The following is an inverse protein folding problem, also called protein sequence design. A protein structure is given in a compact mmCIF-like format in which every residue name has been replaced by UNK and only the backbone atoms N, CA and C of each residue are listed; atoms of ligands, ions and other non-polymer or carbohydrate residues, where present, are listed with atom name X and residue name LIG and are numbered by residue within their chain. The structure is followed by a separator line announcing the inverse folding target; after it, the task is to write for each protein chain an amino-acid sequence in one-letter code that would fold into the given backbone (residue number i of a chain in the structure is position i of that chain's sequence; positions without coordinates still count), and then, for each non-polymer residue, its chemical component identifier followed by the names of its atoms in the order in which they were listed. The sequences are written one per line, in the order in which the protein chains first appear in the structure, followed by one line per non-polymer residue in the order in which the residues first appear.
data_IF_861308157300
#
_entry.id   IF_861308157300
#
_cell.length_a   1.000
_cell.length_b   1.000
_cell.length_c   1.000
_cell.angle_alpha   90.00
_cell.angle_beta   90.00
_cell.angle_gamma   90.00
#
_symmetry.space_group_name_H-M   'P 1'
#
loop_
_entity.id
_entity.type
_entity.pdbx_description
1 polymer ?
#
# COMPACT_ATOMS: atom_id res chain seq x y z
N UNK A 1 27.16 62.81 24.58
CA UNK A 1 27.03 61.72 22.94
C UNK A 1 26.92 60.41 23.98
N UNK A 2 25.54 59.73 23.87
CA UNK A 2 25.79 58.36 23.82
C UNK A 2 25.59 57.65 22.46
N UNK A 3 26.53 56.37 22.27
CA UNK A 3 25.71 55.40 21.48
C UNK A 3 25.23 55.01 21.85
N UNK A 4 24.31 54.49 21.26
CA UNK A 4 22.46 53.54 21.27
C UNK A 4 23.05 52.16 20.98
N UNK A 5 22.35 51.46 21.64
CA UNK A 5 22.62 49.26 21.27
C UNK A 5 21.58 49.58 20.21
N UNK A 6 22.10 49.14 18.57
CA UNK A 6 21.26 48.43 18.08
C UNK A 6 21.33 47.39 18.18
N UNK A 7 20.20 46.72 18.90
CA UNK A 7 19.55 45.42 19.28
C UNK A 7 19.49 44.99 17.71
N UNK A 8 19.93 43.66 17.45
CA UNK A 8 19.91 42.95 16.40
C UNK A 8 18.79 41.94 16.34
N UNK A 9 17.64 42.14 16.38
CA UNK A 9 16.98 40.92 16.56
C UNK A 9 16.54 40.39 15.25
N UNK A 10 17.31 39.54 14.51
CA UNK A 10 17.90 38.31 13.81
C UNK A 10 17.03 36.59 14.37
N UNK A 11 16.44 36.81 13.66
CA UNK A 11 15.23 35.75 13.27
C UNK A 11 14.79 34.93 14.40
N UNK A 12 13.80 34.90 14.25
CA UNK A 12 12.29 34.38 15.33
C UNK A 12 11.83 34.08 13.94
N UNK A 13 12.01 33.69 12.83
CA UNK A 13 11.44 32.93 12.08
C UNK A 13 10.68 31.50 12.77
N UNK A 14 9.81 31.85 13.68
CA UNK A 14 8.89 30.64 14.50
C UNK A 14 8.47 30.04 13.23
N UNK A 15 8.63 28.59 12.80
CA UNK A 15 8.12 28.04 11.77
C UNK A 15 6.56 27.35 12.17
N UNK A 16 5.99 28.57 12.36
CA UNK A 16 4.46 28.33 12.60
C UNK A 16 3.60 28.08 11.51
N UNK A 17 4.47 26.87 10.81
CA UNK A 17 3.20 25.65 10.06
C UNK A 17 2.36 25.34 11.03
N UNK A 18 1.00 25.43 10.90
CA UNK A 18 0.26 24.70 11.53
C UNK A 18 0.47 23.26 11.50
N UNK A 19 1.15 22.32 12.76
CA UNK A 19 1.11 21.27 12.69
C UNK A 19 -0.22 20.70 12.35
N UNK A 20 -0.35 19.89 11.69
CA UNK A 20 -1.85 19.15 11.46
C UNK A 20 -1.69 18.40 12.33
N UNK A 21 -3.18 17.85 12.70
CA UNK A 21 -3.66 17.51 13.96
C UNK A 21 -3.23 16.06 13.65
N UNK A 22 -2.67 15.28 14.85
CA UNK A 22 -1.70 13.81 14.22
C UNK A 22 -2.71 12.64 14.01
N UNK A 23 -3.93 12.73 14.40
CA UNK A 23 -5.18 11.64 13.77
C UNK A 23 -5.49 11.95 11.78
N UNK A 24 -5.41 13.52 11.73
CA UNK A 24 -5.73 13.48 10.41
C UNK A 24 -4.23 13.19 9.78
N UNK A 25 -2.79 13.30 10.16
CA UNK A 25 -1.32 12.98 9.56
C UNK A 25 -1.65 11.71 9.69
N UNK A 26 -2.30 10.75 10.34
CA UNK A 26 -2.01 9.27 9.35
C UNK A 26 -2.84 8.64 8.97
N UNK A 27 -3.74 9.87 8.60
CA UNK A 27 -4.69 9.36 7.48
C UNK A 27 -4.60 9.53 6.35
N UNK A 28 -3.98 11.37 6.24
CA UNK A 28 -3.11 11.75 4.62
C UNK A 28 -2.15 10.83 4.82
N UNK A 29 -1.11 10.05 5.63
CA UNK A 29 -0.19 9.65 5.13
C UNK A 29 -0.02 7.76 4.26
N UNK A 30 -1.40 7.88 4.94
CA UNK A 30 -2.01 6.50 4.33
C UNK A 30 -2.60 6.30 2.59
N UNK A 31 -3.50 7.56 3.06
CA UNK A 31 -4.03 8.14 1.39
C UNK A 31 -3.02 8.04 0.39
N UNK A 32 -2.54 8.98 0.80
CA UNK A 32 -1.24 9.18 0.01
C UNK A 32 -0.61 8.17 -0.47
N UNK A 33 0.07 7.09 0.17
CA UNK A 33 0.78 5.93 0.12
C UNK A 33 -0.10 5.16 -0.86
N UNK A 34 -1.61 5.31 -0.45
CA UNK A 34 -2.74 4.03 -1.42
C UNK A 34 -2.46 4.73 -3.14
N UNK A 35 -3.04 5.97 -2.76
CA UNK A 35 -2.73 7.13 -4.20
C UNK A 35 -1.49 6.27 -4.98
N UNK A 36 -0.25 6.60 -4.60
CA UNK A 36 1.13 6.44 -4.89
C UNK A 36 1.19 5.50 -5.45
N UNK A 37 0.99 4.27 -4.48
CA UNK A 37 1.21 2.90 -5.06
C UNK A 37 0.11 2.82 -6.87
N UNK A 38 -1.44 3.07 -6.25
CA UNK A 38 -1.89 2.84 -7.12
C UNK A 38 -1.89 3.24 -8.79
N UNK A 39 -1.24 5.15 -8.76
CA UNK A 39 -0.89 5.53 -9.50
C UNK A 39 -0.32 5.09 -10.56
N UNK A 40 1.19 4.31 -9.52
CA UNK A 40 2.18 4.10 -10.17
C UNK A 40 2.18 2.99 -11.13
N UNK A 41 1.23 2.06 -10.93
CA UNK A 41 0.88 1.10 -11.89
C UNK A 41 0.19 1.23 -12.86
N UNK A 42 -0.59 2.53 -13.00
CA UNK A 42 -1.24 2.72 -14.66
C UNK A 42 -0.18 3.80 -15.12
N UNK A 43 0.72 4.49 -14.30
CA UNK A 43 1.89 5.21 -14.63
C UNK A 43 2.21 4.01 -15.70
N UNK A 44 3.32 3.03 -15.26
CA UNK A 44 4.47 2.07 -15.78
C UNK A 44 3.85 1.39 -16.74
N UNK A 45 2.23 0.72 -16.43
CA UNK A 45 1.51 0.04 -17.24
C UNK A 45 1.21 0.73 -18.90
N UNK A 46 0.91 2.33 -18.71
CA UNK A 46 1.06 3.30 -19.70
C UNK A 46 2.71 3.13 -20.42
N UNK A 47 3.16 3.29 -19.94
CA UNK A 47 4.92 3.84 -20.48
C UNK A 47 5.17 2.33 -21.20
N UNK A 48 4.67 1.22 -20.92
CA UNK A 48 4.68 0.27 -22.01
C UNK A 48 3.87 -0.13 -22.79
N UNK A 49 2.93 0.82 -23.01
CA UNK A 49 1.64 0.53 -23.78
C UNK A 49 0.48 -0.22 -23.36
N UNK A 50 -0.09 -0.35 -22.55
CA UNK A 50 -0.71 -1.52 -21.47
C UNK A 50 -1.76 -0.82 -21.29
N UNK A 51 -3.28 -0.71 -21.68
CA UNK A 51 -3.87 0.07 -21.80
C UNK A 51 -4.84 -0.18 -20.92
N UNK A 52 -4.84 1.09 -19.53
CA UNK A 52 -5.44 1.19 -18.45
C UNK A 52 -6.85 0.78 -18.58
N UNK A 53 -8.19 0.08 -17.97
CA UNK A 53 -9.33 -0.12 -18.44
C UNK A 53 -10.25 0.51 -17.21
N UNK A 54 -9.43 0.29 -16.10
CA UNK A 54 -10.47 0.69 -14.75
C UNK A 54 -9.64 1.34 -13.49
N UNK A 55 -9.68 1.48 -12.73
CA UNK A 55 -9.07 2.59 -11.94
C UNK A 55 -10.24 2.33 -10.56
N UNK A 56 -9.95 1.66 -9.41
CA UNK A 56 -11.50 1.89 -9.05
C UNK A 56 -10.30 2.23 -7.70
N UNK A 57 -11.13 3.10 -6.72
CA UNK A 57 -10.90 3.00 -5.03
C UNK A 57 -11.84 2.42 -4.65
N UNK A 58 -11.22 1.69 -3.28
CA UNK A 58 -12.02 0.96 -2.65
C UNK A 58 -13.11 -0.56 -2.83
N UNK A 59 -13.46 -1.11 -1.81
CA UNK A 59 -14.31 -2.28 -1.98
C UNK A 59 -15.60 -2.07 -1.92
N UNK A 60 -16.73 -2.88 -2.23
CA UNK A 60 -18.06 -3.52 -2.18
C UNK A 60 -18.62 -3.01 -4.01
N UNK A 61 -19.87 -1.91 -3.39
CA UNK A 61 -20.90 -1.94 -4.18
C UNK A 61 -20.16 -0.59 -4.91
N UNK A 62 -20.40 -0.22 -6.42
CA UNK A 62 -19.85 1.08 -6.97
C UNK A 62 -20.67 2.16 -6.42
N UNK A 63 -20.51 3.53 -6.16
CA UNK A 63 -20.93 4.70 -5.74
C UNK A 63 -20.44 5.61 -7.01
N UNK A 64 -19.75 5.92 -7.09
CA UNK A 64 -19.22 6.55 -8.42
C UNK A 64 -18.86 5.86 -9.54
N UNK A 65 -18.79 6.71 -10.60
CA UNK A 65 -17.87 6.38 -11.98
C UNK A 65 -17.76 7.58 -12.76
N UNK A 66 -16.52 7.89 -12.86
CA UNK A 66 -15.92 9.11 -13.72
C UNK A 66 -15.13 8.33 -14.46
N UNK A 67 -15.08 8.32 -15.78
CA UNK A 67 -14.44 7.88 -17.36
C UNK A 67 -13.98 6.38 -16.54
N UNK A 68 -12.84 6.21 -16.33
CA UNK A 68 -11.98 5.09 -16.39
C UNK A 68 -12.28 5.14 -14.83
N UNK A 69 -12.61 5.83 -14.01
CA UNK A 69 -12.35 5.94 -12.58
C UNK A 69 -13.52 5.32 -11.79
N UNK A 70 -13.20 4.61 -11.00
CA UNK A 70 -14.41 3.99 -9.98
C UNK A 70 -14.37 4.41 -8.38
N UNK A 71 -15.52 4.87 -8.00
CA UNK A 71 -15.04 4.53 -6.14
C UNK A 71 -16.04 3.82 -5.90
N UNK A 72 -15.76 3.32 -4.85
CA UNK A 72 -16.43 2.38 -3.95
C UNK A 72 -17.05 2.37 -3.22
N UNK A 73 -18.35 1.90 -2.26
CA UNK A 73 -18.51 2.19 -0.41
C UNK A 73 -17.43 2.13 0.49
N UNK A 74 -16.80 1.37 0.04
CA UNK A 74 -15.67 1.16 1.42
C UNK A 74 -13.98 1.87 0.54
N UNK A 75 -13.79 3.08 1.15
CA UNK A 75 -12.82 3.52 0.36
C UNK A 75 -10.94 2.53 1.31
N UNK A 76 -11.58 1.74 1.12
CA UNK A 76 -10.38 0.79 2.10
C UNK A 76 -9.31 -0.03 0.38
N UNK A 77 -7.97 0.28 0.08
CA UNK A 77 -7.52 -0.14 -1.07
C UNK A 77 -8.14 0.25 -2.26
N UNK A 78 -7.79 -0.44 -3.34
CA UNK A 78 -7.97 -0.35 -4.81
C UNK A 78 -7.29 -0.99 -5.38
N UNK A 79 -7.72 -1.06 -7.22
CA UNK A 79 -6.90 -1.54 -7.97
C UNK A 79 -7.13 -1.13 -9.19
N UNK A 80 -5.97 -1.34 -9.81
CA UNK A 80 -6.20 -0.93 -11.81
C UNK A 80 -5.64 -2.17 -12.22
N UNK A 81 -7.21 -2.29 -13.57
CA UNK A 81 -7.09 -2.99 -13.98
C UNK A 81 -6.87 -2.78 -15.38
N UNK A 82 -6.13 -3.69 -15.80
CA UNK A 82 -5.50 -3.39 -17.24
C UNK A 82 -5.86 -4.41 -17.81
N UNK A 83 -5.53 -4.15 -19.57
CA UNK A 83 -6.55 -4.98 -20.60
C UNK A 83 -5.77 -6.07 -20.28
N UNK A 84 -6.18 -7.87 -20.27
CA UNK A 84 -6.03 -9.27 -20.12
C UNK A 84 -6.90 -10.16 -20.85
N UNK A 85 -6.70 -10.95 -21.89
CA UNK A 85 -7.30 -11.87 -22.28
C UNK A 85 -8.28 -12.86 -21.79
N UNK A 86 -7.95 -13.34 -20.13
CA UNK A 86 -8.66 -13.72 -19.74
C UNK A 86 -10.27 -13.38 -19.88
N UNK A 87 -10.41 -11.95 -19.85
CA UNK A 87 -11.83 -11.00 -19.45
C UNK A 87 -12.91 -11.92 -20.60
N UNK A 88 -14.06 -12.32 -20.29
CA UNK A 88 -15.47 -11.90 -21.16
C UNK A 88 -15.60 -11.11 -22.04
N UNK A 89 -15.81 -11.35 -23.49
CA UNK A 89 -16.32 -10.21 -24.13
C UNK A 89 -15.45 -9.02 -24.87
N UNK A 90 -13.98 -9.97 -25.72
CA UNK A 90 -13.17 -9.81 -25.66
C UNK A 90 -13.41 -9.16 -27.49
N UNK A 91 -13.17 -8.03 -28.71
CA UNK A 91 -13.28 -8.25 -29.75
C UNK A 91 -11.49 -8.57 -30.16
N UNK A 92 -11.53 -8.67 -31.48
CA UNK A 92 -10.33 -9.02 -32.54
C UNK A 92 -9.62 -8.16 -32.16
N UNK A 93 -10.05 -6.68 -32.23
CA UNK A 93 -9.27 -5.61 -31.77
C UNK A 93 -8.46 -5.53 -30.53
N UNK A 94 -9.33 -6.25 -29.75
CA UNK A 94 -8.59 -6.43 -27.97
C UNK A 94 -7.62 -7.33 -28.01
N UNK A 95 -7.03 -7.79 -29.08
CA UNK A 95 -5.57 -8.74 -28.72
C UNK A 95 -4.92 -8.37 -28.75
N UNK A 96 -4.27 -6.98 -29.61
CA UNK A 96 -3.05 -6.46 -29.03
C UNK A 96 -2.74 -5.87 -27.84
N UNK A 97 -1.71 -5.66 -26.91
CA UNK A 97 -1.35 -4.72 -25.98
C UNK A 97 -1.89 -5.47 -24.83
N UNK A 98 -2.40 -6.42 -24.91
CA UNK A 98 -2.59 -7.01 -23.28
C UNK A 98 -1.58 -7.56 -21.95
N UNK A 99 -1.82 -7.20 -20.44
CA UNK A 99 -0.66 -7.39 -19.91
C UNK A 99 -0.33 -9.11 -19.68
N UNK A 100 -0.76 -9.89 -20.11
CA UNK A 100 -0.52 -11.20 -19.63
C UNK A 100 -0.39 -11.53 -21.17
N UNK A 101 0.23 -10.73 -22.42
CA UNK A 101 0.97 -11.32 -23.47
C UNK A 101 2.09 -10.42 -23.57
N UNK A 102 2.22 -9.63 -22.78
CA UNK A 102 3.76 -9.11 -22.43
C UNK A 102 5.28 -10.38 -22.13
N UNK A 103 6.17 -9.52 -22.27
CA UNK A 103 7.00 -10.30 -21.90
C UNK A 103 7.14 -10.92 -20.54
N UNK A 104 7.36 -11.92 -19.81
CA UNK A 104 7.35 -11.98 -18.27
C UNK A 104 7.18 -10.79 -17.14
N UNK A 105 9.45 -10.18 -17.66
CA UNK A 105 9.75 -9.02 -16.95
C UNK A 105 8.95 -7.76 -16.91
N UNK A 106 7.84 -7.54 -17.66
CA UNK A 106 7.16 -6.60 -18.09
C UNK A 106 5.96 -6.71 -16.88
N UNK A 107 5.60 -8.06 -16.91
CA UNK A 107 4.47 -8.15 -16.52
C UNK A 107 5.01 -8.26 -14.72
N UNK A 108 6.20 -8.18 -14.31
CA UNK A 108 6.72 -8.51 -13.04
C UNK A 108 6.85 -6.87 -12.90
N UNK A 109 7.55 -6.40 -13.67
CA UNK A 109 8.09 -4.88 -13.73
C UNK A 109 6.55 -3.83 -13.11
N UNK A 110 5.47 -4.44 -13.83
CA UNK A 110 4.08 -3.84 -13.44
C UNK A 110 3.59 -4.03 -12.09
N UNK A 111 3.64 -5.25 -11.71
CA UNK A 111 2.80 -6.06 -11.14
C UNK A 111 3.35 -5.38 -9.53
N UNK A 112 5.06 -5.24 -9.38
CA UNK A 112 5.95 -4.96 -8.38
C UNK A 112 5.77 -3.26 -8.27
N UNK A 113 5.97 -2.30 -9.36
CA UNK A 113 6.06 -1.01 -9.43
C UNK A 113 5.46 -0.46 -8.16
N UNK A 114 4.12 -0.43 -7.87
CA UNK A 114 3.81 0.49 -6.20
C UNK A 114 4.35 -0.36 -5.62
N UNK A 115 4.92 -1.46 -5.15
CA UNK A 115 5.71 -1.72 -4.26
C UNK A 115 6.60 -0.97 -4.10
N UNK A 116 7.45 -0.90 -5.11
CA UNK A 116 8.77 -0.19 -5.66
C UNK A 116 8.84 1.27 -5.05
N UNK A 117 7.24 1.63 -5.17
CA UNK A 117 7.56 3.22 -5.11
C UNK A 117 7.31 3.33 -3.52
N UNK A 118 6.29 2.08 -2.94
CA UNK A 118 6.41 2.29 -1.78
C UNK A 118 7.72 2.03 -1.15
N UNK A 119 8.76 1.59 -1.45
CA UNK A 119 9.49 0.76 -0.51
C UNK A 119 10.49 2.17 -1.10
N UNK A 120 10.72 2.94 -2.08
CA UNK A 120 11.35 4.07 -2.25
C UNK A 120 10.47 5.47 -1.64
N UNK A 121 9.61 5.41 -1.03
CA UNK A 121 8.96 6.61 0.09
C UNK A 121 9.70 6.33 1.18
N UNK A 122 9.82 4.93 1.59
CA UNK A 122 10.36 4.61 2.83
C UNK A 122 12.06 4.80 3.04
N UNK A 123 12.43 4.27 1.64
CA UNK A 123 14.12 4.67 2.21
C UNK A 123 13.93 5.87 1.95
N UNK A 124 13.82 6.62 1.25
CA UNK A 124 13.90 8.43 1.06
C UNK A 124 13.34 9.08 2.91
N UNK A 125 12.30 8.89 3.44
CA UNK A 125 12.16 9.12 4.76
C UNK A 125 13.09 8.87 5.67
N UNK A 126 13.05 7.19 5.49
CA UNK A 126 13.53 6.71 6.77
C UNK A 126 15.17 5.89 6.70
N UNK A 127 15.79 6.55 5.33
CA UNK A 127 16.99 5.52 4.78
C UNK A 127 16.96 4.28 5.23
N UNK A 128 18.19 3.71 5.89
CA UNK A 128 18.23 2.03 5.72
C UNK A 128 17.38 1.91 6.75
N UNK A 129 16.66 2.78 7.96
CA UNK A 129 15.38 2.24 8.26
C UNK A 129 14.22 1.75 8.04
N UNK A 130 13.98 2.03 6.28
CA UNK A 130 13.13 2.18 6.13
C UNK A 130 12.88 0.71 5.48
N UNK A 131 14.16 0.03 5.47
CA UNK A 131 14.44 -1.53 4.86
C UNK A 131 14.29 -2.09 6.22
N UNK A 132 14.58 -1.93 7.30
CA UNK A 132 13.69 -2.61 8.56
C UNK A 132 12.67 -2.27 8.88
N UNK A 133 12.02 -1.67 8.88
CA UNK A 133 10.58 -1.02 9.29
C UNK A 133 9.79 -2.24 8.14
N UNK A 134 10.41 -2.16 6.70
CA UNK A 134 9.40 -3.08 5.75
C UNK A 134 10.05 -4.91 6.58
N UNK A 135 10.66 -4.76 6.70
CA UNK A 135 11.24 -6.34 7.18
C UNK A 135 10.34 -6.61 8.33
N UNK A 136 10.47 -5.74 9.69
CA UNK A 136 9.82 -5.82 10.74
C UNK A 136 8.47 -5.44 10.57
N UNK A 137 7.99 -5.54 9.32
CA UNK A 137 6.25 -5.39 8.89
C UNK A 137 5.72 -6.68 8.37
N UNK A 138 6.74 -7.57 8.01
CA UNK A 138 6.05 -9.01 7.53
C UNK A 138 5.80 -10.04 8.70
N UNK A 139 6.44 -9.49 10.20
CA UNK A 139 6.57 -10.31 11.19
C UNK A 139 5.39 -9.56 11.68
N UNK A 140 5.04 -8.46 11.89
CA UNK A 140 4.17 -7.70 12.98
C UNK A 140 2.67 -8.08 12.19
N UNK A 141 2.58 -8.10 10.92
CA UNK A 141 1.05 -8.13 9.89
C UNK A 141 1.33 -9.91 10.49
N UNK A 142 1.77 -10.63 10.48
CA UNK A 142 1.73 -11.56 10.63
C UNK A 142 1.33 -11.99 12.09
N UNK A 143 2.27 -12.12 13.24
CA UNK A 143 2.65 -12.61 14.70
C UNK A 143 1.43 -11.49 15.17
N UNK A 144 1.06 -10.53 15.08
CA UNK A 144 0.18 -9.62 15.27
C UNK A 144 -1.14 -10.49 15.16
N UNK A 145 -1.19 -10.56 13.96
CA UNK A 145 -2.49 -11.76 13.46
C UNK A 145 -2.69 -12.78 14.45
N UNK A 146 -1.87 -13.05 14.63
CA UNK A 146 -1.67 -14.71 15.56
C UNK A 146 -2.29 -14.28 17.07
N UNK A 147 -2.16 -13.38 17.30
CA UNK A 147 -1.88 -12.45 19.02
C UNK A 147 -2.53 -11.30 19.16
N UNK A 148 -4.30 -11.22 18.40
CA UNK A 148 -4.87 -10.39 19.25
C UNK A 148 -4.80 -9.30 20.19
N UNK A 149 -4.93 -9.82 21.32
CA UNK A 149 -5.10 -9.60 22.50
C UNK A 149 -3.92 -9.12 23.23
N UNK A 150 -2.87 -9.86 22.59
CA UNK A 150 -1.29 -9.58 23.16
C UNK A 150 -0.68 -8.52 22.23
N UNK A 151 0.49 -8.94 21.50
CA UNK A 151 1.28 -8.87 20.64
C UNK A 151 0.36 -7.17 19.76
N UNK A 152 -0.96 -7.50 19.04
CA UNK A 152 -1.68 -6.72 18.20
C UNK A 152 -1.74 -5.55 19.24
N UNK A 153 -1.74 -5.58 20.45
CA UNK A 153 -2.20 -4.76 21.15
C UNK A 153 -0.86 -3.60 21.55
N UNK A 154 0.21 -4.36 21.80
CA UNK A 154 1.16 -3.27 22.10
C UNK A 154 1.66 -2.74 20.91
N UNK A 155 1.50 -3.41 19.61
CA UNK A 155 1.55 -2.57 18.24
C UNK A 155 0.73 -1.64 18.05
N UNK A 156 -0.36 -1.55 18.44
CA UNK A 156 -1.60 -0.58 18.32
C UNK A 156 -0.74 0.38 19.05
N UNK A 157 -0.74 0.43 20.54
CA UNK A 157 0.12 1.31 21.16
C UNK A 157 1.38 2.50 21.07
N UNK A 158 1.75 1.51 20.22
CA UNK A 158 3.05 1.95 19.51
C UNK A 158 2.80 2.88 18.50
N UNK A 159 2.00 2.04 17.53
CA UNK A 159 1.27 2.94 16.66
C UNK A 159 0.81 4.08 16.74
N UNK A 160 -0.36 4.17 17.86
CA UNK A 160 -0.82 5.50 18.38
C UNK A 160 0.12 6.35 19.01
N UNK A 161 1.29 5.87 19.75
CA UNK A 161 1.99 6.83 20.25
C UNK A 161 2.85 7.49 18.82
N UNK A 162 3.05 6.91 18.02
CA UNK A 162 3.61 7.01 16.87
C UNK A 162 2.95 8.04 15.92
N UNK A 163 1.84 8.06 15.67
CA UNK A 163 1.17 9.02 15.46
C UNK A 163 0.54 10.36 15.98
N UNK A 164 0.88 10.41 17.42
CA UNK A 164 0.63 11.40 17.85
C UNK A 164 2.04 12.32 17.99
N UNK A 165 3.29 11.16 18.06
CA UNK A 165 4.67 12.22 18.59
C UNK A 165 5.43 12.55 17.15
N UNK A 166 5.83 11.39 16.27
CA UNK A 166 6.12 11.57 15.22
C UNK A 166 5.95 12.72 13.69
N UNK A 167 7.27 13.34 12.93
CA UNK A 167 6.87 14.18 12.11
C UNK A 167 6.09 12.91 11.04
N UNK A 168 5.57 14.11 10.57
CA UNK A 168 4.70 13.46 8.71
C UNK A 168 5.58 12.69 7.93
N UNK A 169 6.54 13.08 7.71
CA UNK A 169 7.46 12.25 6.69
C UNK A 169 7.95 11.20 7.28
N UNK A 170 8.46 11.03 8.73
CA UNK A 170 8.20 9.83 9.35
C UNK A 170 7.52 8.90 9.52
N UNK A 171 6.50 9.40 10.01
CA UNK A 171 5.10 8.56 9.96
C UNK A 171 4.47 7.96 8.27
N UNK A 172 5.01 8.63 7.14
CA UNK A 172 5.01 8.83 5.68
C UNK A 172 5.70 7.53 5.23
N UNK A 173 6.58 7.36 5.76
CA UNK A 173 7.96 6.24 6.00
C UNK A 173 7.81 4.77 6.12
N UNK A 174 6.76 5.10 7.82
CA UNK A 174 6.73 3.61 8.12
C UNK A 174 5.90 3.46 7.75
N UNK A 175 4.46 3.93 7.04
CA UNK A 175 3.13 3.81 6.95
C UNK A 175 3.86 2.76 5.58
N UNK A 176 4.90 3.59 4.60
CA UNK A 176 5.09 3.32 3.33
C UNK A 176 5.72 1.95 3.70
N UNK A 177 6.65 1.54 4.19
CA UNK A 177 7.32 0.27 4.36
C UNK A 177 6.32 -1.02 4.54
N UNK A 178 5.15 -0.51 5.77
CA UNK A 178 4.48 -1.55 6.11
C UNK A 178 3.34 -1.69 5.25
N UNK A 179 2.85 -0.66 4.38
CA UNK A 179 1.94 -1.08 3.18
C UNK A 179 2.92 -2.23 2.33
N UNK A 180 4.16 -1.65 1.67
CA UNK A 180 4.80 -2.39 0.80
C UNK A 180 4.98 -4.06 1.23
N UNK A 181 5.58 -4.28 2.59
CA UNK A 181 5.29 -5.46 3.18
C UNK A 181 3.88 -5.90 3.25
N UNK A 182 2.25 -5.31 3.54
CA UNK A 182 1.44 -5.88 3.13
C UNK A 182 1.31 -6.49 1.95
N UNK A 183 2.07 -5.85 1.12
CA UNK A 183 1.43 -5.96 -0.64
C UNK A 183 2.18 -6.81 -1.16
N UNK A 184 3.84 -7.26 -0.39
CA UNK A 184 4.84 -8.09 -0.89
C UNK A 184 4.08 -9.49 -0.08
N UNK A 185 3.11 -9.55 0.49
CA UNK A 185 2.69 -11.12 1.06
C UNK A 185 2.39 -12.17 0.48
N UNK A 186 1.90 -13.75 0.17
CA UNK A 186 1.83 -14.45 -0.88
C UNK A 186 0.30 -14.76 -0.78
N UNK A 187 -0.90 -13.16 -0.49
CA UNK A 187 -1.50 -14.05 -0.46
C UNK A 187 -2.91 -13.12 -1.54
N UNK A 188 -3.79 -13.86 -1.98
CA UNK A 188 -4.70 -13.48 -3.37
C UNK A 188 -4.84 -11.90 -3.28
N UNK A 189 -4.59 -11.69 -4.16
CA UNK A 189 -4.96 -10.09 -4.88
C UNK A 189 -3.63 -9.26 -4.67
N UNK A 190 -2.67 -9.81 -3.46
CA UNK A 190 -1.78 -9.01 -2.96
C UNK A 190 -0.47 -9.10 -4.46
N UNK A 191 0.28 -7.86 -4.52
CA UNK A 191 1.33 -8.05 -6.07
C UNK A 191 2.47 -9.02 -5.42
N UNK A 192 2.78 -9.74 -4.50
CA UNK A 192 3.38 -10.75 -4.08
C UNK A 192 2.93 -11.68 -4.59
N UNK A 193 2.01 -12.20 -4.16
CA UNK A 193 1.67 -13.04 -5.03
C UNK A 193 0.88 -13.52 -6.64
N UNK A 194 1.11 -12.82 -6.83
CA UNK A 194 0.61 -12.10 -8.31
C UNK A 194 2.43 -12.14 -9.06
N UNK A 195 3.01 -11.89 -8.51
CA UNK A 195 4.75 -12.03 -8.58
C UNK A 195 5.15 -13.55 -8.63
N UNK A 196 4.94 -14.10 -7.79
CA UNK A 196 5.11 -15.49 -7.38
C UNK A 196 4.10 -16.39 -8.77
N UNK A 197 2.62 -16.15 -8.90
CA UNK A 197 2.33 -16.26 -10.25
C UNK A 197 2.64 -16.55 -11.31
N UNK A 198 3.71 -15.58 -11.56
CA UNK A 198 3.91 -14.85 -12.78
C UNK A 198 5.30 -15.69 -13.29
N UNK A 199 6.21 -15.65 -12.00
CA UNK A 199 7.53 -16.42 -11.88
C UNK A 199 7.00 -18.04 -11.93
N UNK A 200 5.86 -18.47 -11.36
CA UNK A 200 6.18 -19.91 -11.53
C UNK A 200 5.20 -20.14 -12.98
N UNK A 201 4.48 -19.37 -13.61
CA UNK A 201 4.06 -19.46 -14.82
C UNK A 201 5.45 -19.82 -15.56
N UNK A 202 6.66 -18.69 -15.71
CA UNK A 202 7.29 -18.69 -16.22
C UNK A 202 8.58 -19.85 -16.65
N UNK A 203 8.28 -20.45 -15.06
CA UNK A 203 9.64 -21.72 -15.00
C UNK A 203 8.82 -22.68 -15.21
N UNK A 204 7.06 -22.82 -15.75
CA UNK A 204 6.56 -24.35 -15.84
C UNK A 204 5.94 -25.00 -14.35
N UNK A 205 6.51 -24.24 -13.46
CA UNK A 205 5.69 -24.53 -12.16
C UNK A 205 4.41 -24.14 -11.93
N UNK A 206 3.34 -23.51 -12.48
CA UNK A 206 2.14 -23.63 -12.43
C UNK A 206 0.83 -24.53 -12.07
N UNK A 207 1.37 -25.91 -11.62
CA UNK A 207 0.54 -27.10 -11.33
C UNK A 207 1.25 -27.10 -10.14
N UNK A 208 2.00 -26.67 -8.91
CA UNK A 208 1.99 -26.03 -8.13
C UNK A 208 1.24 -24.80 -7.47
N UNK A 209 0.57 -24.25 -7.92
CA UNK A 209 -0.79 -22.87 -7.64
C UNK A 209 -1.71 -23.56 -7.90
N UNK A 210 -2.53 -24.50 -7.51
CA UNK A 210 -3.86 -25.07 -7.76
C UNK A 210 -4.58 -24.12 -7.19
N UNK A 211 -5.90 -24.02 -7.63
CA UNK A 211 -7.18 -23.05 -7.41
C UNK A 211 -7.44 -23.61 -5.62
N UNK A 212 -7.17 -24.97 -5.00
CA UNK A 212 -7.30 -24.73 -3.87
C UNK A 212 -6.40 -24.02 -2.88
N UNK A 213 -4.74 -23.77 -3.39
CA UNK A 213 -4.01 -23.27 -2.49
C UNK A 213 -4.83 -21.81 -2.57
N UNK A 214 -4.97 -21.04 -3.69
CA UNK A 214 -5.96 -19.88 -3.94
C UNK A 214 -6.45 -19.67 -3.09
N UNK A 215 -7.86 -20.51 -2.53
CA UNK A 215 -9.17 -20.49 -1.90
C UNK A 215 -8.29 -20.32 -0.41
N UNK A 216 -7.41 -21.13 0.05
CA UNK A 216 -7.12 -21.31 1.50
C UNK A 216 -6.24 -20.10 1.62
N UNK A 217 -5.45 -19.53 0.56
CA UNK A 217 -4.85 -18.13 1.17
C UNK A 217 -5.83 -17.20 1.25
N UNK A 218 -6.68 -17.25 0.50
CA UNK A 218 -7.90 -15.92 0.22
C UNK A 218 -8.47 -16.29 1.84
N UNK A 219 -8.83 -17.58 2.32
CA UNK A 219 -9.20 -17.51 3.64
C UNK A 219 -8.27 -17.32 4.57
N UNK A 220 -7.01 -17.57 4.79
CA UNK A 220 -5.95 -16.81 5.67
C UNK A 220 -5.77 -15.45 5.59
N UNK A 221 -5.89 -14.45 4.73
CA UNK A 221 -5.67 -13.56 4.21
C UNK A 221 -7.07 -12.61 4.99
N UNK A 222 -8.62 -13.44 4.99
CA UNK A 222 -9.87 -13.04 5.68
C UNK A 222 -9.36 -13.27 6.88
N UNK A 223 -8.90 -14.08 7.51
CA UNK A 223 -9.02 -14.28 8.98
C UNK A 223 -7.94 -13.32 9.74
N UNK A 224 -6.42 -13.55 8.88
CA UNK A 224 -5.59 -12.13 9.25
C UNK A 224 -6.11 -10.89 9.42
N UNK A 225 -7.19 -11.25 8.58
CA UNK A 225 -7.67 -8.96 8.32
C UNK A 225 -8.83 -8.95 9.42
N UNK A 226 -9.66 -10.01 9.45
CA UNK A 226 -10.87 -9.74 10.59
C UNK A 226 -9.71 -9.63 11.99
N UNK A 227 -8.79 -10.54 12.48
CA UNK A 227 -7.90 -10.73 13.80
C UNK A 227 -7.51 -9.57 13.73
N UNK A 228 -6.90 -8.37 12.93
CA UNK A 228 -6.45 -7.33 13.09
C UNK A 228 -7.64 -6.22 13.43
N UNK A 229 -8.93 -6.07 12.83
CA UNK A 229 -10.05 -5.43 12.99
C UNK A 229 -10.63 -5.77 14.24
N UNK A 230 -10.96 -7.14 14.95
CA UNK A 230 -10.59 -7.62 16.18
C UNK A 230 -9.71 -6.78 17.32
N UNK A 231 -8.88 -6.61 17.03
CA UNK A 231 -7.71 -6.20 17.91
C UNK A 231 -7.54 -4.51 17.73
N UNK A 232 -8.15 -4.17 17.08
CA UNK A 232 -8.59 -2.82 17.03
C UNK A 232 -9.52 -2.46 17.47
N UNK A 233 -10.61 -2.90 17.35
CA UNK A 233 -11.96 -2.71 18.09
C UNK A 233 -11.74 -3.31 19.72
N UNK A 234 -10.87 -3.86 20.33
CA UNK A 234 -10.23 -4.27 21.64
C UNK A 234 -9.74 -3.24 21.99
N UNK A 235 -8.63 -2.58 21.44
CA UNK A 235 -7.84 -1.47 21.67
C UNK A 235 -8.28 -0.54 21.71
N UNK A 236 -9.30 0.00 21.10
CA UNK A 236 -10.22 1.28 21.11
C UNK A 236 -11.51 0.90 22.10
N UNK A 237 -12.20 -0.05 22.48
CA UNK A 237 -12.77 0.06 23.77
C UNK A 237 -11.93 -0.48 24.97
N UNK A 238 -10.70 -0.65 25.37
CA UNK A 238 -9.85 -0.35 26.24
C UNK A 238 -9.15 0.72 26.96
N UNK A 239 -9.35 1.77 26.08
CA UNK A 239 -8.60 3.40 26.24
C UNK A 239 -9.48 3.96 27.07
#
# INVERSE_FOLDING_TARGET
MQPSPLRADSNQFTQDTPAMPAGSAFIAAFVLCALLHLTTFAIVGSAFRIPVREMSLGFGPQVIRFGRVRIRLLPLGGSVRFKDLGEAGLTEADLQGALDTQPTWVQLVVALSGVALLLSVALVTLQLEGLRALTDGFAQIVLGALSPTGYAQTLLAQAHQAILQLPFAVLLGLVAAKSAAFNLLPFPANNGAHALFIIGRALGLGRFWPAQLTRWLMLAHLALMLSWAGALVMYLLNR
#
